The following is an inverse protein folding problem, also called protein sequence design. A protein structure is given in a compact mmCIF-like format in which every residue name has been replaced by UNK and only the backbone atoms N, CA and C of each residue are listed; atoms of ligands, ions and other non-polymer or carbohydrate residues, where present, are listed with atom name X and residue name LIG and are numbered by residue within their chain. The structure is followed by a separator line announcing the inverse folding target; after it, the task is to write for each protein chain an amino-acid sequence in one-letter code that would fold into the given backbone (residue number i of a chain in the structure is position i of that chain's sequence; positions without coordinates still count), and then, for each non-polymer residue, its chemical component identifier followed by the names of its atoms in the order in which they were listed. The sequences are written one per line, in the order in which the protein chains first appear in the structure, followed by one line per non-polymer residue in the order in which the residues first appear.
data_IF_255961024659
#
_entry.id   IF_255961024659
#
_cell.length_a   1.000
_cell.length_b   1.000
_cell.length_c   1.000
_cell.angle_alpha   90.00
_cell.angle_beta   90.00
_cell.angle_gamma   90.00
#
_symmetry.space_group_name_H-M   'P 1'
#
loop_
_entity.id
_entity.type
_entity.pdbx_description
1 polymer ?
#
# COMPACT_ATOMS: atom_id res chain seq x y z
N UNK A 1 -27.49 7.81 5.38
CA UNK A 1 -28.13 8.15 3.90
C UNK A 1 -27.36 8.74 3.30
N UNK A 2 -25.93 8.11 2.75
CA UNK A 2 -25.15 8.83 1.81
C UNK A 2 -23.81 8.30 1.84
N UNK A 3 -24.49 6.47 1.09
CA UNK A 3 -22.93 5.45 0.41
C UNK A 3 -23.48 4.97 -0.60
N UNK A 4 -24.47 5.28 -1.48
CA UNK A 4 -24.73 4.72 -2.94
C UNK A 4 -24.61 5.63 -3.68
N UNK A 5 -24.01 7.10 -3.68
CA UNK A 5 -23.91 7.63 -5.01
C UNK A 5 -22.18 7.37 -5.23
N UNK A 6 -21.35 7.46 -4.48
CA UNK A 6 -20.11 6.83 -5.01
C UNK A 6 -19.62 5.43 -5.37
N UNK A 7 -20.35 4.51 -5.32
CA UNK A 7 -20.10 2.99 -5.44
C UNK A 7 -20.50 3.46 -7.33
N UNK A 8 -21.72 4.18 -7.70
CA UNK A 8 -22.13 4.51 -8.99
C UNK A 8 -21.48 5.01 -10.01
N UNK A 9 -19.98 6.21 -9.81
CA UNK A 9 -19.44 6.63 -10.37
C UNK A 9 -18.63 5.26 -11.30
N UNK A 10 -17.79 4.74 -10.40
CA UNK A 10 -16.84 3.61 -10.12
C UNK A 10 -17.57 2.86 -11.57
N UNK A 11 -18.54 2.31 -11.21
CA UNK A 11 -19.25 1.25 -12.25
C UNK A 11 -19.42 1.61 -13.44
N UNK A 12 -19.56 3.05 -13.79
CA UNK A 12 -20.01 3.76 -15.08
C UNK A 12 -18.33 3.94 -15.49
N UNK A 13 -17.64 4.03 -15.12
CA UNK A 13 -15.97 4.53 -15.83
C UNK A 13 -15.73 3.02 -16.44
N UNK A 14 -16.11 2.17 -15.56
CA UNK A 14 -15.60 0.66 -16.32
C UNK A 14 -16.69 -0.12 -17.36
N UNK A 15 -17.55 0.66 -17.64
CA UNK A 15 -18.45 0.21 -18.63
C UNK A 15 -17.91 1.09 -19.84
N UNK A 16 -17.67 2.14 -20.36
CA UNK A 16 -16.61 2.78 -20.89
C UNK A 16 -15.32 2.38 -21.81
N UNK A 17 -14.21 1.48 -20.72
CA UNK A 17 -13.32 0.71 -20.89
C UNK A 17 -13.38 -0.02 -21.41
N UNK A 18 -14.45 -0.92 -22.36
CA UNK A 18 -15.15 -1.96 -22.93
C UNK A 18 -15.42 -2.10 -24.49
N UNK A 19 -15.23 -0.50 -24.60
CA UNK A 19 -15.24 0.08 -26.41
C UNK A 19 -14.13 0.84 -26.60
N UNK A 20 -13.27 0.42 -27.63
CA UNK A 20 -11.81 0.71 -27.61
C UNK A 20 -12.13 2.66 -28.25
N UNK A 21 -11.55 3.53 -27.54
CA UNK A 21 -11.06 4.64 -28.65
C UNK A 21 -9.47 4.80 -27.76
N UNK A 22 -8.76 5.12 -28.87
CA UNK A 22 -7.23 5.36 -28.31
C UNK A 22 -7.55 6.95 -28.32
N UNK A 23 -7.38 7.42 -26.86
CA UNK A 23 -6.63 8.71 -27.07
C UNK A 23 -6.52 8.81 -25.54
N UNK A 24 -5.53 8.31 -24.60
CA UNK A 24 -4.98 8.63 -23.54
C UNK A 24 -4.15 9.51 -23.22
N UNK A 25 -4.16 10.34 -23.02
CA UNK A 25 -3.29 11.81 -22.92
C UNK A 25 -2.20 11.37 -21.99
N UNK A 26 -0.94 11.35 -22.10
CA UNK A 26 0.38 10.46 -20.78
C UNK A 26 -0.05 11.19 -19.42
N UNK A 27 -0.76 12.29 -18.59
CA UNK A 27 -1.67 12.72 -17.48
C UNK A 27 -2.93 11.30 -17.35
N UNK A 28 -3.28 10.96 -18.45
CA UNK A 28 -4.36 9.72 -17.75
C UNK A 28 -3.57 8.96 -17.37
N UNK A 29 -2.67 8.09 -17.42
CA UNK A 29 -1.92 6.94 -17.73
C UNK A 29 -1.42 6.91 -16.43
N UNK A 30 -0.65 8.01 -15.81
CA UNK A 30 -0.35 8.03 -14.21
C UNK A 30 -1.23 7.35 -13.48
N UNK A 31 -2.43 8.10 -13.59
CA UNK A 31 -3.37 7.83 -12.70
C UNK A 31 -4.26 6.26 -12.65
N UNK A 32 -3.59 5.33 -13.88
CA UNK A 32 -4.26 4.28 -13.97
C UNK A 32 -3.46 2.88 -13.74
N UNK A 33 -1.91 3.24 -13.67
CA UNK A 33 -0.78 2.52 -12.94
C UNK A 33 -0.93 1.72 -11.89
N UNK A 34 -0.97 0.10 -12.40
CA UNK A 34 -1.67 -1.07 -11.27
C UNK A 34 -3.22 -0.95 -11.05
N UNK A 35 -4.13 -0.10 -11.88
CA UNK A 35 -5.64 0.39 -11.51
C UNK A 35 -6.12 -1.30 -11.13
N UNK A 36 -6.34 -2.62 -12.27
CA UNK A 36 -6.53 -3.62 -12.01
C UNK A 36 -6.30 -4.69 -10.06
N UNK A 37 -4.67 -4.51 -10.07
CA UNK A 37 -4.01 -4.67 -8.72
C UNK A 37 -4.71 -3.87 -7.64
N UNK A 38 -4.68 -2.79 -7.57
CA UNK A 38 -5.41 -1.57 -6.26
C UNK A 38 -6.69 -2.26 -6.16
N UNK A 39 -7.63 -2.34 -7.24
CA UNK A 39 -8.69 -2.38 -6.58
C UNK A 39 -9.12 -3.92 -6.69
N UNK A 40 -8.14 -5.09 -7.06
CA UNK A 40 -7.98 -6.79 -6.09
C UNK A 40 -7.93 -6.64 -4.88
N UNK A 41 -6.67 -5.61 -4.29
CA UNK A 41 -6.15 -4.89 -2.74
C UNK A 41 -7.50 -4.35 -1.70
N UNK A 42 -7.72 -3.25 -2.42
CA UNK A 42 -9.17 -2.96 -1.69
C UNK A 42 -10.44 -3.71 -1.73
N UNK A 43 -10.47 -4.77 -2.70
CA UNK A 43 -11.41 -5.59 -2.16
C UNK A 43 -11.53 -6.63 -1.24
N UNK A 44 -9.67 -6.92 -1.06
CA UNK A 44 -9.29 -7.81 0.68
C UNK A 44 -9.27 -6.73 1.36
N UNK A 45 -9.19 -5.82 1.14
CA UNK A 45 -9.11 -4.73 2.60
C UNK A 45 -11.19 -4.69 3.23
N UNK A 46 -11.74 -4.77 2.21
CA UNK A 46 -13.00 -4.72 2.74
C UNK A 46 -13.61 -6.57 3.12
N UNK A 47 -12.76 -7.29 2.52
CA UNK A 47 -13.15 -8.89 3.01
C UNK A 47 -12.64 -8.56 4.26
N UNK A 48 -11.59 -8.00 4.88
CA UNK A 48 -10.84 -8.43 5.74
C UNK A 48 -11.57 -7.10 7.09
N UNK A 49 -12.04 -6.46 6.78
CA UNK A 49 -12.95 -5.36 7.92
C UNK A 49 -14.01 -5.89 8.06
N UNK A 50 -15.03 -6.73 6.78
CA UNK A 50 -16.22 -7.28 7.22
C UNK A 50 -16.04 -8.44 8.17
N UNK A 51 -15.10 -9.41 8.23
CA UNK A 51 -15.07 -10.34 8.65
C UNK A 51 -14.36 -10.29 10.32
N UNK A 52 -13.47 -9.35 10.47
CA UNK A 52 -12.44 -9.37 11.61
C UNK A 52 -13.83 -7.72 12.25
N UNK A 53 -14.24 -7.02 11.73
CA UNK A 53 -14.36 -5.37 11.95
C UNK A 53 -13.15 -4.71 13.09
N UNK A 54 -13.18 -3.90 13.73
CA UNK A 54 -12.75 -2.96 14.24
C UNK A 54 -11.99 -3.59 15.82
N UNK A 55 -10.52 -2.76 15.96
CA UNK A 55 -10.20 -2.70 17.41
C UNK A 55 -9.18 -3.97 17.69
N UNK A 56 -8.88 -4.67 16.42
CA UNK A 56 -7.34 -5.41 16.91
C UNK A 56 -5.88 -4.45 16.58
N UNK A 57 -5.05 -5.22 16.74
CA UNK A 57 -3.74 -4.30 16.34
C UNK A 57 -3.36 -4.33 14.90
N UNK A 58 -2.48 -3.35 14.44
CA UNK A 58 -1.80 -3.50 12.97
C UNK A 58 -1.61 -4.59 12.69
N UNK A 59 -0.92 -5.37 13.42
CA UNK A 59 0.31 -6.94 13.46
C UNK A 59 -1.25 -7.80 12.73
N UNK A 60 -2.45 -7.84 13.85
CA UNK A 60 -3.35 -8.79 13.28
C UNK A 60 -4.03 -8.44 11.80
N UNK A 61 -4.30 -7.29 11.54
CA UNK A 61 -4.78 -6.76 10.06
C UNK A 61 -3.90 -6.88 8.97
N UNK A 62 -2.51 -7.07 9.23
CA UNK A 62 -1.31 -7.40 8.31
C UNK A 62 -1.44 -8.54 8.08
N UNK A 63 -1.45 -9.47 8.92
CA UNK A 63 -1.50 -10.70 8.86
C UNK A 63 -2.94 -11.23 8.14
N UNK A 64 -4.15 -10.79 8.38
CA UNK A 64 -5.52 -11.88 7.73
C UNK A 64 -5.32 -11.16 6.59
N UNK A 65 -4.49 -9.86 6.25
CA UNK A 65 -4.85 -8.64 4.71
C UNK A 65 -3.91 -9.76 4.08
N UNK A 66 -2.83 -10.11 4.62
CA UNK A 66 -1.75 -11.16 3.74
C UNK A 66 -2.10 -12.44 3.44
N UNK A 67 -3.33 -13.09 4.08
CA UNK A 67 -3.80 -14.18 3.92
C UNK A 67 -4.56 -14.03 2.94
N UNK A 68 -5.64 -12.91 2.95
CA UNK A 68 -6.85 -12.97 2.20
C UNK A 68 -6.11 -12.74 0.36
N UNK A 69 -5.17 -11.98 0.27
CA UNK A 69 -4.33 -11.75 -0.91
C UNK A 69 -3.65 -12.81 -1.14
N UNK A 70 -3.28 -13.44 -0.64
CA UNK A 70 -2.32 -15.00 -0.98
C UNK A 70 -3.57 -15.70 -1.73
N UNK A 71 -4.61 -16.10 -1.15
CA UNK A 71 -6.16 -16.76 -1.09
C UNK A 71 -6.78 -15.87 -2.83
N UNK A 72 -6.21 -14.78 -2.85
CA UNK A 72 -6.52 -13.96 -4.39
C UNK A 72 -5.82 -14.54 -5.54
N UNK A 73 -4.95 -15.28 -5.20
CA UNK A 73 -3.69 -15.27 -6.03
C UNK A 73 -2.48 -14.22 -5.91
N UNK A 74 -2.61 -13.19 -5.26
CA UNK A 74 -1.84 -12.50 -5.05
C UNK A 74 -0.32 -12.74 -4.38
N UNK A 75 0.85 -12.06 -5.08
CA UNK A 75 1.73 -12.66 -4.07
C UNK A 75 1.86 -11.48 -3.34
N UNK A 76 1.82 -11.77 -1.89
CA UNK A 76 1.84 -10.43 -1.02
C UNK A 76 3.22 -11.11 0.02
N UNK A 77 4.05 -10.19 0.25
CA UNK A 77 5.06 -10.31 1.33
C UNK A 77 5.03 -9.45 2.24
N UNK A 78 5.38 -10.19 3.41
CA UNK A 78 5.05 -9.04 4.69
C UNK A 78 6.80 -8.43 5.17
N UNK A 79 6.56 -7.44 6.00
CA UNK A 79 7.38 -6.89 6.92
C UNK A 79 9.04 -7.07 5.97
N UNK A 80 8.48 -6.41 4.62
CA UNK A 80 9.92 -5.64 3.75
C UNK A 80 10.75 -4.69 4.43
N UNK A 81 11.86 -4.72 4.18
CA UNK A 81 12.75 -3.45 4.69
C UNK A 81 13.08 -2.93 3.29
N UNK A 82 13.01 -1.47 3.26
CA UNK A 82 13.56 -0.39 2.25
C UNK A 82 14.70 0.22 3.15
N UNK A 83 15.65 0.27 2.46
CA UNK A 83 17.42 1.36 3.17
C UNK A 83 17.25 2.80 2.72
N UNK A 84 17.28 3.19 3.94
CA UNK A 84 17.21 4.84 3.71
C UNK A 84 19.06 5.07 3.25
N UNK A 85 19.33 5.64 2.36
CA UNK A 85 20.84 5.28 1.92
C UNK A 85 21.30 7.14 1.82
N UNK A 86 21.95 7.60 2.60
CA UNK A 86 22.76 8.79 2.72
C UNK A 86 23.85 9.06 1.98
N UNK A 87 24.48 9.87 0.93
CA UNK A 87 25.89 9.84 0.54
C UNK A 87 26.30 8.49 0.41
N UNK A 88 25.38 7.78 -0.34
CA UNK A 88 26.11 6.48 -0.61
C UNK A 88 26.07 4.83 0.72
N UNK A 89 25.50 5.60 1.50
CA UNK A 89 25.67 4.77 2.99
C UNK A 89 24.43 4.60 3.41
N UNK A 90 24.21 2.99 3.82
CA UNK A 90 22.96 2.65 4.62
C UNK A 90 22.90 3.76 5.89
N UNK A 91 21.74 4.70 6.29
CA UNK A 91 21.90 5.31 7.30
C UNK A 91 20.39 4.77 8.21
N UNK A 92 19.74 4.01 7.80
CA UNK A 92 18.83 3.55 8.58
C UNK A 92 17.75 2.42 7.66
N UNK A 93 16.57 1.69 8.14
CA UNK A 93 15.90 0.50 7.38
C UNK A 93 14.02 0.97 7.93
N UNK A 94 13.57 1.12 6.60
CA UNK A 94 12.26 0.84 6.95
C UNK A 94 11.45 -0.49 6.95
N UNK A 95 10.99 -0.78 7.80
CA UNK A 95 10.08 -1.36 7.35
C UNK A 95 8.57 -1.62 7.21
N UNK A 96 8.36 -2.23 5.82
CA UNK A 96 7.04 -2.05 4.92
C UNK A 96 6.10 -3.42 5.65
N UNK A 97 4.56 -2.97 6.07
CA UNK A 97 3.95 -3.86 6.14
C UNK A 97 3.44 -4.80 5.00
N UNK A 98 3.31 -4.80 4.39
CA UNK A 98 2.99 -5.49 2.57
C UNK A 98 3.74 -4.77 1.58
N UNK A 99 3.78 -5.81 0.68
CA UNK A 99 4.58 -5.82 -0.48
C UNK A 99 3.39 -6.62 -1.35
N UNK A 100 2.76 -6.17 -2.49
CA UNK A 100 1.85 -6.68 -3.08
C UNK A 100 2.96 -7.07 -4.94
N UNK A 101 2.99 -8.09 -5.13
CA UNK A 101 3.35 -7.99 -6.20
C UNK A 101 4.77 -7.60 -7.14
N UNK A 102 5.70 -6.91 -5.95
CA UNK A 102 6.85 -6.28 -6.03
C UNK A 102 6.24 -4.54 -6.73
N UNK A 103 4.92 -4.34 -6.44
CA UNK A 103 4.61 -2.83 -7.35
C UNK A 103 4.02 -1.83 -6.41
N UNK A 104 3.11 -2.37 -5.23
CA UNK A 104 2.19 -2.01 -4.19
C UNK A 104 2.94 -1.83 -3.08
N UNK A 105 3.05 -0.65 -2.59
CA UNK A 105 3.71 -0.99 -1.01
C UNK A 105 2.18 -0.67 -0.35
N UNK A 106 1.54 -1.50 0.65
CA UNK A 106 0.39 -1.19 1.99
C UNK A 106 1.12 -1.18 3.12
N UNK A 107 0.66 0.39 3.71
CA UNK A 107 0.92 0.45 4.96
C UNK A 107 -0.57 0.79 5.73
N UNK A 108 -0.20 -0.48 6.64
CA UNK A 108 -1.47 -0.93 7.63
C UNK A 108 -1.45 0.31 9.00
N UNK A 109 -2.76 1.20 9.42
CA UNK A 109 -3.22 2.19 10.50
C UNK A 109 -4.60 1.03 11.28
N UNK A 110 -4.23 1.15 12.75
CA UNK A 110 -5.54 0.82 13.53
C UNK A 110 -6.30 1.95 14.15
N UNK A 111 -5.91 2.60 13.65
CA UNK A 111 -6.16 4.26 14.73
C UNK A 111 -7.83 4.95 14.47
N UNK A 112 -8.12 5.61 15.22
CA UNK A 112 -9.35 6.45 14.94
C UNK A 112 -9.60 7.21 13.71
N UNK A 113 -8.46 7.82 13.13
CA UNK A 113 -8.37 8.35 11.95
C UNK A 113 -7.04 8.32 10.98
N UNK A 114 -6.69 8.75 10.01
CA UNK A 114 -5.54 8.49 9.03
C UNK A 114 -4.97 10.07 9.90
N UNK A 115 -3.85 10.31 9.47
CA UNK A 115 -3.29 11.14 9.85
C UNK A 115 -2.60 11.71 9.08
N UNK A 116 -1.77 13.05 8.79
CA UNK A 116 -0.94 13.86 8.09
C UNK A 116 0.54 12.68 7.86
N UNK A 117 0.69 12.85 9.46
CA UNK A 117 2.05 12.03 9.40
C UNK A 117 2.02 10.59 8.76
N UNK A 118 0.89 9.67 8.42
CA UNK A 118 1.35 8.37 8.22
C UNK A 118 0.91 8.39 6.37
N UNK A 119 0.24 9.58 5.77
CA UNK A 119 0.82 9.86 4.44
C UNK A 119 2.20 10.17 4.31
N UNK A 120 2.41 10.78 5.01
CA UNK A 120 4.28 11.08 5.02
C UNK A 120 5.32 10.22 5.36
N UNK A 121 4.96 9.26 5.93
CA UNK A 121 5.05 8.21 6.49
C UNK A 121 5.01 7.15 4.82
N UNK A 122 4.53 6.49 4.28
CA UNK A 122 4.45 5.69 2.92
C UNK A 122 5.24 6.25 1.61
N UNK A 123 4.60 8.32 1.83
CA UNK A 123 5.74 8.55 0.74
C UNK A 123 7.02 8.64 0.72
N UNK A 124 7.80 8.52 2.40
CA UNK A 124 9.10 8.68 2.39
C UNK A 124 9.44 6.68 2.32
N UNK A 125 8.28 5.89 2.36
CA UNK A 125 9.09 4.60 2.17
C UNK A 125 9.14 4.48 0.51
N UNK A 126 7.97 5.11 -0.50
CA UNK A 126 8.15 5.25 -1.95
C UNK A 126 9.46 6.39 -2.29
N UNK A 127 9.76 6.97 -1.77
CA UNK A 127 10.96 7.98 -2.02
C UNK A 127 12.14 6.55 -2.05
N UNK A 128 12.38 6.13 -1.22
CA UNK A 128 13.77 5.19 -1.03
C UNK A 128 13.31 3.78 -1.90
N UNK A 129 12.02 3.76 -1.72
CA UNK A 129 12.24 2.37 -2.83
C UNK A 129 12.06 2.73 -4.32
N UNK A 130 12.22 4.17 -4.61
CA UNK A 130 12.64 4.78 -5.95
C UNK A 130 11.64 4.98 -7.12
N UNK A 131 10.17 4.98 -5.92
CA UNK A 131 9.29 5.85 -6.54
C UNK A 131 7.90 4.68 -6.63
N UNK A 132 6.67 5.05 -7.07
CA UNK A 132 5.45 3.82 -7.28
C UNK A 132 4.41 4.06 -6.70
N UNK A 133 3.54 2.98 -6.61
CA UNK A 133 1.91 3.41 -6.08
C UNK A 133 2.48 2.83 -4.41
N UNK A 134 1.57 3.21 -3.79
CA UNK A 134 1.37 2.70 -2.15
C UNK A 134 -0.28 3.20 -1.66
N UNK A 135 -0.72 2.09 -1.07
CA UNK A 135 -1.77 2.36 -0.32
C UNK A 135 -1.85 2.58 1.28
N UNK A 136 -2.12 3.12 1.96
CA UNK A 136 -2.67 3.68 3.25
C UNK A 136 -3.92 3.27 3.90
N UNK A 137 -4.15 2.38 4.43
CA UNK A 137 -5.31 1.55 5.00
C UNK A 137 -5.54 2.01 6.27
N UNK A 138 -6.54 1.96 7.15
CA UNK A 138 -6.55 2.39 8.22
C UNK A 138 -8.05 1.38 8.67
N UNK A 139 -7.81 0.66 9.50
CA UNK A 139 -8.61 -0.59 10.06
C UNK A 139 -9.46 0.09 11.42
N UNK A 140 -9.90 1.17 11.41
CA UNK A 140 -10.69 1.86 12.32
C UNK A 140 -12.60 1.65 12.61
N UNK A 141 -12.88 2.20 13.05
CA UNK A 141 -14.52 2.17 13.13
C UNK A 141 -14.66 2.29 11.84
N UNK A 142 -14.41 3.07 11.24
CA UNK A 142 -14.90 2.93 9.48
C UNK A 142 -13.41 2.83 8.48
N UNK A 143 -14.01 1.92 8.10
CA UNK A 143 -12.76 1.12 6.73
C UNK A 143 -12.28 2.68 6.05
N UNK A 144 -10.63 3.51 6.17
CA UNK A 144 -10.75 4.50 5.39
C UNK A 144 -9.19 3.78 4.50
N UNK A 145 -9.26 4.80 3.62
CA UNK A 145 -7.64 4.44 2.54
C UNK A 145 -7.54 5.53 1.64
N UNK A 146 -6.09 5.29 1.43
CA UNK A 146 -5.57 6.54 0.73
C UNK A 146 -5.12 5.75 -0.05
N UNK A 147 -4.85 5.75 -1.99
CA UNK A 147 -3.69 5.74 -3.07
C UNK A 147 -2.58 7.20 -2.81
N UNK A 148 -1.61 6.77 -3.12
CA UNK A 148 -0.80 8.23 -2.88
C UNK A 148 0.42 7.41 -3.88
N UNK A 149 1.01 8.01 -5.21
CA UNK A 149 1.93 8.06 -5.96
C UNK A 149 3.29 9.21 -5.70
N UNK A 150 4.16 8.01 -6.11
CA UNK A 150 5.80 9.07 -5.94
C UNK A 150 6.63 8.34 -6.76
N UNK A 151 7.26 9.89 -8.06
CA UNK A 151 7.63 9.60 -9.11
C UNK A 151 6.89 8.73 -10.06
N UNK A 152 7.73 7.91 -10.53
CA UNK A 152 7.27 7.07 -11.79
C UNK A 152 6.10 5.48 -11.13
N UNK A 153 4.65 5.73 -11.23
CA UNK A 153 3.94 5.19 -11.12
C UNK A 153 3.95 3.61 -11.15
N UNK A 154 4.61 3.34 -12.40
CA UNK A 154 5.19 1.90 -13.56
C UNK A 154 6.29 1.69 -12.79
N UNK A 155 6.75 2.33 -11.96
CA UNK A 155 7.71 1.80 -11.59
C UNK A 155 7.81 0.36 -10.77
N UNK A 156 8.65 -0.59 -11.06
CA UNK A 156 9.31 -1.87 -9.89
C UNK A 156 9.78 -0.92 -8.97
N UNK A 157 9.57 -1.76 -7.40
CA UNK A 157 10.13 -1.33 -6.82
C UNK A 157 11.56 -2.12 -6.20
N UNK A 158 12.84 -1.49 -7.17
CA UNK A 158 14.11 -2.88 -6.75
C UNK A 158 14.87 -2.58 -5.75
N UNK A 159 13.99 -1.35 -4.83
CA UNK A 159 14.74 -1.21 -3.31
C UNK A 159 14.26 -1.88 -2.27
N UNK A 160 13.55 -2.66 -2.58
CA UNK A 160 12.66 -3.65 -1.82
C UNK A 160 13.84 -4.97 -1.49
N UNK A 161 14.23 -5.02 -0.25
CA UNK A 161 15.71 -6.04 -0.47
C UNK A 161 14.55 -6.95 0.01
N UNK A 162 14.65 -8.04 -0.75
CA UNK A 162 14.40 -9.66 0.41
C UNK A 162 15.04 -9.73 1.48
N UNK A 163 14.52 -10.17 2.70
CA UNK A 163 15.00 -10.98 3.68
C UNK A 163 16.07 -12.30 3.41
N UNK A 164 17.11 -12.18 3.34
CA UNK A 164 17.80 -13.19 3.95
C UNK A 164 17.90 -13.09 5.47
N UNK A 165 17.57 -14.30 6.02
CA UNK A 165 17.56 -14.97 7.17
C UNK A 165 18.75 -14.70 8.49
N UNK A 166 19.75 -13.81 7.52
CA UNK A 166 20.41 -13.28 8.13
C UNK A 166 20.42 -11.96 8.63
N UNK A 167 19.73 -10.95 7.85
CA UNK A 167 19.48 -9.69 8.02
C UNK A 167 18.42 -9.79 9.09
N UNK A 168 18.77 -9.78 10.69
CA UNK A 168 17.93 -9.26 11.87
C UNK A 168 18.79 -7.75 11.88
N UNK A 169 18.19 -7.08 11.54
CA UNK A 169 18.45 -5.37 11.94
C UNK A 169 19.16 -5.24 13.03
N UNK A 170 20.29 -4.39 13.00
CA UNK A 170 20.47 -4.10 14.18
C UNK A 170 19.77 -2.93 15.08
N UNK A 171 19.80 -3.57 16.10
CA UNK A 171 18.51 -2.52 17.04
C UNK A 171 18.25 -0.94 17.03
N UNK A 172 19.89 -0.76 17.15
CA UNK A 172 20.06 0.63 16.89
C UNK A 172 20.04 1.35 15.63
N UNK A 173 19.88 0.12 14.72
CA UNK A 173 19.98 0.96 12.96
C UNK A 173 18.32 1.23 12.73
N UNK A 174 16.88 0.30 13.30
CA UNK A 174 15.84 0.66 12.99
C UNK A 174 15.11 1.73 13.59
N UNK A 175 14.73 2.52 12.58
CA UNK A 175 13.96 3.32 12.62
C UNK A 175 12.57 2.87 12.98
N UNK A 176 12.12 2.68 14.30
CA UNK A 176 11.18 2.27 14.85
C UNK A 176 9.95 3.23 14.42
N UNK A 177 9.45 3.19 13.85
CA UNK A 177 7.64 3.65 13.43
C UNK A 177 7.14 4.36 14.07
N UNK A 178 7.27 5.63 14.50
CA UNK A 178 7.11 7.01 15.35
C UNK A 178 6.09 7.13 16.43
N UNK A 179 6.35 6.08 17.18
CA UNK A 179 5.38 5.61 18.37
C UNK A 179 6.02 7.03 19.36
N UNK A 180 5.17 7.71 19.25
CA UNK A 180 4.30 9.00 20.26
C UNK A 180 3.38 9.71 20.23
#
# INVERSE_FOLDING_TARGET
MRTELEISEHSLKFRALRRGTRVATAIGMAHLAHEALTHLIIQAFFQVWNELGHGYSEKIYRRALAMVLREMGLEAIEERHIKVIFHSKVIGTFWVHIVVAGKIVIEIKAAKELESRDEAQLLNYLKCAGGGVGLLVNFGRTLTYRRLVMGDPEANLPNLVALNATDSPDPDTAIDSLSD
#
